data_IF_982029654483
#
_entry.id   IF_982029654483
#
_cell.length_a   1.000
_cell.length_b   1.000
_cell.length_c   1.000
_cell.angle_alpha   90.00
_cell.angle_beta   90.00
_cell.angle_gamma   90.00
#
_symmetry.space_group_name_H-M   'P 1'
#
loop_
_entity.id
_entity.type
_entity.pdbx_description
1 polymer ?
#
# COMPACT_ATOMS: atom_id res chain seq x y z
N UNK A 1 -14.16 -5.22 15.42
CA UNK A 1 -14.32 -4.91 14.31
C UNK A 1 -14.77 -3.50 14.06
N UNK A 2 -16.01 -3.36 14.32
CA UNK A 2 -15.89 -1.65 14.20
C UNK A 2 -14.46 -0.80 14.89
N UNK A 3 -13.75 -0.89 15.41
CA UNK A 3 -12.15 -0.34 15.92
C UNK A 3 -11.59 -0.02 14.43
N UNK A 4 -11.27 -1.80 13.71
CA UNK A 4 -10.46 -1.72 12.88
C UNK A 4 -11.27 -1.12 11.51
N UNK A 5 -12.57 -0.76 11.46
CA UNK A 5 -13.17 -0.11 10.17
C UNK A 5 -12.89 1.62 10.55
N UNK A 6 -12.90 2.04 11.70
CA UNK A 6 -12.61 3.31 12.27
C UNK A 6 -11.10 3.63 11.87
N UNK A 7 -10.20 3.05 11.71
CA UNK A 7 -8.53 3.45 11.63
C UNK A 7 -8.52 3.06 10.49
N UNK A 8 -9.07 2.07 9.97
CA UNK A 8 -8.91 2.31 8.15
C UNK A 8 -10.06 3.19 7.53
N UNK A 9 -10.51 3.81 7.95
CA UNK A 9 -11.38 5.21 7.43
C UNK A 9 -10.34 6.23 7.71
N UNK A 10 -10.10 6.04 9.20
CA UNK A 10 -8.27 7.04 9.45
C UNK A 10 -7.61 6.85 8.45
N UNK A 11 -6.96 5.74 8.10
CA UNK A 11 -6.15 5.73 6.93
C UNK A 11 -6.31 6.22 5.66
N UNK A 12 -7.99 6.26 5.22
CA UNK A 12 -8.18 6.60 3.87
C UNK A 12 -8.04 7.92 3.62
N UNK A 13 -8.19 8.64 4.93
CA UNK A 13 -8.62 10.31 5.59
C UNK A 13 -7.41 10.88 4.81
N UNK A 14 -6.37 10.31 6.01
CA UNK A 14 -4.90 10.50 6.05
C UNK A 14 -4.00 10.56 4.85
N UNK A 15 -4.34 9.14 4.19
CA UNK A 15 -3.84 9.37 2.42
C UNK A 15 -4.30 9.98 1.71
N UNK A 16 -5.38 10.35 1.70
CA UNK A 16 -5.93 11.37 0.79
C UNK A 16 -5.05 12.91 1.20
N UNK A 17 -4.88 13.49 2.30
CA UNK A 17 -4.67 14.57 2.64
C UNK A 17 -3.24 14.72 2.03
N UNK A 18 -2.44 13.80 2.39
CA UNK A 18 -1.09 13.27 1.69
C UNK A 18 -1.42 13.56 0.23
N UNK A 19 -1.80 13.19 -0.19
CA UNK A 19 -1.73 13.34 -1.83
C UNK A 19 -2.27 14.64 -1.97
N UNK A 20 -3.32 15.40 -1.58
CA UNK A 20 -3.72 16.34 -1.84
C UNK A 20 -3.18 17.67 -1.29
N UNK A 21 -2.09 17.47 -0.43
CA UNK A 21 -1.16 18.20 0.43
C UNK A 21 -0.04 19.03 -1.20
N UNK A 22 -0.10 20.12 -0.91
CA UNK A 22 0.78 21.00 -2.11
C UNK A 22 2.26 20.97 -1.68
N UNK A 23 2.98 21.13 -0.33
CA UNK A 23 3.75 20.86 0.50
C UNK A 23 4.35 19.48 1.04
N UNK A 24 5.57 18.83 -0.23
CA UNK A 24 6.21 17.51 0.38
C UNK A 24 6.42 17.51 1.98
N UNK A 25 6.87 18.17 2.31
CA UNK A 25 6.93 18.31 4.06
C UNK A 25 5.48 17.86 4.48
N UNK A 26 4.73 18.61 4.25
CA UNK A 26 3.13 18.55 4.80
C UNK A 26 2.44 16.78 4.35
N UNK A 27 2.57 16.38 3.76
CA UNK A 27 3.03 15.25 2.54
C UNK A 27 3.39 14.26 3.68
N UNK A 28 4.32 14.12 4.13
CA UNK A 28 5.31 13.37 4.81
C UNK A 28 5.17 13.07 5.98
N UNK A 29 4.44 14.17 6.28
CA UNK A 29 4.05 13.86 8.02
C UNK A 29 2.60 13.38 8.04
N UNK A 30 1.77 13.17 7.36
CA UNK A 30 0.53 13.24 6.84
C UNK A 30 0.63 11.49 6.53
N UNK A 31 1.97 11.05 5.31
CA UNK A 31 2.06 9.72 5.71
C UNK A 31 2.52 9.06 6.48
N UNK A 32 3.38 9.57 7.84
CA UNK A 32 3.50 8.95 8.76
C UNK A 32 2.34 8.89 9.99
N UNK A 33 1.94 9.85 9.75
CA UNK A 33 0.18 9.74 10.25
C UNK A 33 -0.32 8.56 10.48
N UNK A 34 -0.43 8.20 9.13
CA UNK A 34 -0.96 6.97 8.19
C UNK A 34 -0.21 5.23 8.86
N UNK A 35 0.90 5.66 9.20
CA UNK A 35 2.00 4.30 9.36
C UNK A 35 1.79 4.18 10.70
N UNK A 36 1.45 5.32 11.39
CA UNK A 36 1.56 4.69 12.88
C UNK A 36 0.37 4.31 13.60
N UNK A 37 -1.21 4.62 12.64
CA UNK A 37 -2.29 4.38 12.69
C UNK A 37 -2.42 2.37 12.27
N UNK A 38 -1.44 2.59 11.01
CA UNK A 38 -0.93 0.90 10.80
C UNK A 38 -0.52 0.29 11.72
N UNK A 39 0.78 0.70 12.70
CA UNK A 39 1.06 -0.04 13.86
C UNK A 39 0.05 0.01 14.61
N UNK A 40 -0.88 0.42 15.08
CA UNK A 40 -1.94 0.64 15.74
C UNK A 40 -2.83 -0.82 15.29
N UNK A 41 -3.18 -0.82 13.96
CA UNK A 41 -3.99 -1.85 13.56
C UNK A 41 -3.16 -3.31 13.57
N UNK A 42 -2.05 -3.40 13.31
CA UNK A 42 -1.28 -4.28 13.80
C UNK A 42 -1.53 -5.16 15.01
N UNK A 43 -1.17 -4.06 16.17
CA UNK A 43 -0.90 -4.24 17.19
C UNK A 43 -2.80 -5.23 17.78
N UNK A 44 -3.59 -4.51 16.70
CA UNK A 44 -5.08 -4.99 17.31
C UNK A 44 -5.52 -5.86 16.58
N UNK A 45 -4.94 -6.73 15.66
CA UNK A 45 -4.15 -7.46 14.95
C UNK A 45 -3.36 -9.00 15.74
N UNK A 46 -3.34 -8.41 17.29
CA UNK A 46 -2.43 -9.46 17.63
C UNK A 46 -1.26 -9.50 17.25
N UNK A 47 -0.29 -8.92 16.59
CA UNK A 47 1.09 -9.03 15.68
C UNK A 47 1.68 -8.08 16.03
N UNK A 48 2.22 -8.27 17.42
CA UNK A 48 3.27 -7.27 17.79
C UNK A 48 4.27 -7.30 17.51
N UNK A 49 5.19 -8.37 16.68
CA UNK A 49 6.27 -8.23 15.28
C UNK A 49 6.44 -7.58 15.01
N UNK A 50 5.15 -7.75 14.26
CA UNK A 50 4.97 -6.76 12.53
C UNK A 50 5.14 -5.34 13.10
N UNK A 51 4.02 -4.98 14.27
CA UNK A 51 3.86 -3.64 14.98
C UNK A 51 5.40 -3.08 14.70
N UNK A 52 6.41 -3.49 15.68
CA UNK A 52 7.73 -3.20 16.33
C UNK A 52 8.32 -2.61 14.93
N UNK A 53 8.38 -4.00 14.29
CA UNK A 53 9.29 -3.37 12.87
C UNK A 53 8.13 -2.13 12.41
N UNK A 54 6.84 -1.94 11.75
CA UNK A 54 6.74 -1.12 11.33
C UNK A 54 7.06 0.26 12.05
N UNK A 55 7.17 0.65 13.18
CA UNK A 55 7.49 1.56 14.29
C UNK A 55 8.99 2.23 13.18
N UNK A 56 9.90 1.01 13.46
CA UNK A 56 11.23 1.18 12.94
C UNK A 56 11.40 1.79 11.45
N UNK A 57 11.08 0.99 10.70
CA UNK A 57 10.56 1.52 9.43
C UNK A 57 10.39 2.91 9.02
N UNK A 58 9.12 3.13 9.77
CA UNK A 58 8.57 4.42 9.48
C UNK A 58 9.55 5.29 9.98
N UNK A 59 10.24 5.34 11.14
CA UNK A 59 11.02 6.01 11.53
C UNK A 59 11.92 6.55 10.53
N UNK A 60 12.75 5.47 10.07
CA UNK A 60 13.19 5.60 9.17
C UNK A 60 13.12 5.92 7.63
N UNK A 61 12.05 5.55 7.28
CA UNK A 61 11.11 6.30 6.24
C UNK A 61 10.78 7.67 6.40
N UNK A 62 10.32 8.39 7.19
CA UNK A 62 10.37 9.79 7.93
C UNK A 62 11.86 10.60 7.67
N UNK A 63 12.57 10.04 8.40
CA UNK A 63 14.22 10.32 8.36
C UNK A 63 14.24 10.80 6.87
N UNK A 64 14.43 9.75 6.25
CA UNK A 64 14.94 9.57 4.63
C UNK A 64 13.86 10.60 3.90
N UNK A 65 12.64 10.98 4.06
CA UNK A 65 11.97 11.41 3.48
C UNK A 65 12.06 13.14 3.31
N UNK A 66 11.97 13.77 4.76
CA UNK A 66 12.65 14.68 5.02
C UNK A 66 13.72 14.97 4.80
N UNK A 67 15.13 14.24 4.70
CA UNK A 67 16.03 14.47 3.98
C UNK A 67 15.88 14.47 2.57
N UNK A 68 15.26 13.86 1.83
CA UNK A 68 14.90 13.92 0.59
C UNK A 68 14.50 15.13 0.20
N UNK A 69 13.15 15.84 0.52
CA UNK A 69 12.52 16.79 0.48
C UNK A 69 13.47 18.52 1.13
N UNK A 70 14.19 18.25 1.57
CA UNK A 70 15.19 18.72 2.39
C UNK A 70 16.85 19.17 1.47
N UNK A 71 16.66 18.77 0.84
CA UNK A 71 17.71 18.24 -0.65
C UNK A 71 17.63 19.00 -1.58
N UNK A 72 16.23 19.92 -1.41
CA UNK A 72 15.49 20.27 -2.76
C UNK A 72 15.86 19.39 -4.63
N UNK A 73 15.49 18.50 -4.31
CA UNK A 73 15.21 17.61 -5.44
C UNK A 73 13.60 18.30 -5.96
N UNK A 74 13.39 19.23 -6.05
CA UNK A 74 12.23 19.68 -6.84
C UNK A 74 12.52 18.44 -8.07
N UNK A 75 11.51 17.90 -8.25
CA UNK A 75 11.53 16.90 -9.36
C UNK A 75 11.68 17.60 -10.46
N UNK A 76 12.13 17.93 -11.01
CA UNK A 76 12.92 18.65 -12.74
C UNK A 76 12.11 17.85 -12.70
N UNK A 77 10.54 18.46 -13.33
CA UNK A 77 9.57 17.64 -14.29
C UNK A 77 10.34 16.86 -15.49
N UNK A 78 10.24 15.43 -15.29
CA UNK A 78 10.83 15.08 -16.37
C UNK A 78 9.50 14.86 -17.10
N UNK A 79 8.81 15.45 -17.70
CA UNK A 79 7.36 15.75 -18.56
C UNK A 79 7.43 15.19 -19.99
N UNK A 80 6.93 13.97 -20.11
CA UNK A 80 6.31 14.01 -21.47
C UNK A 80 6.46 12.31 -21.87
N UNK A 81 7.71 11.31 -21.23
CA UNK A 81 8.11 10.47 -21.80
C UNK A 81 8.11 9.02 -21.36
N UNK A 82 8.36 9.36 -19.65
CA UNK A 82 8.51 8.60 -18.39
C UNK A 82 7.04 8.59 -18.23
N UNK A 83 6.24 9.35 -18.11
CA UNK A 83 4.75 9.33 -17.62
C UNK A 83 3.81 7.89 -18.66
N UNK A 84 3.86 8.33 -19.85
CA UNK A 84 3.55 7.51 -20.79
C UNK A 84 3.90 6.18 -20.99
N UNK A 85 5.13 6.03 -20.65
CA UNK A 85 5.82 4.58 -20.57
C UNK A 85 5.21 4.03 -19.56
N UNK A 86 5.66 4.68 -18.00
CA UNK A 86 4.44 4.03 -17.16
C UNK A 86 3.31 3.68 -17.26
N UNK A 87 2.53 4.74 -17.65
CA UNK A 87 0.42 4.04 -17.82
C UNK A 87 0.83 2.91 -18.51
N UNK A 88 1.94 2.56 -19.74
CA UNK A 88 1.43 1.90 -20.39
C UNK A 88 1.74 0.38 -19.94
N UNK A 89 3.13 0.27 -19.19
CA UNK A 89 3.43 -0.89 -18.53
C UNK A 89 2.58 -1.08 -17.46
N UNK A 90 1.53 -0.25 -16.52
CA UNK A 90 0.70 -0.34 -15.58
C UNK A 90 -0.69 -0.90 -16.17
N UNK A 91 -0.98 -0.42 -17.23
CA UNK A 91 -2.13 -0.87 -18.56
C UNK A 91 -2.25 -1.89 -18.15
N UNK A 92 -0.69 -2.46 -19.36
CA UNK A 92 0.07 -3.67 -19.66
C UNK A 92 -0.42 -4.67 -18.58
N UNK A 93 0.44 -4.13 -17.48
CA UNK A 93 0.20 -5.16 -15.98
C UNK A 93 -1.16 -5.74 -15.92
N UNK A 94 -1.71 -4.63 -15.98
CA UNK A 94 -3.38 -5.27 -15.20
C UNK A 94 -4.54 -6.10 -16.51
N UNK A 95 -3.75 -6.04 -17.75
CA UNK A 95 -4.70 -6.67 -18.87
C UNK A 95 -3.71 -7.88 -18.41
N UNK A 96 -2.83 -8.25 -18.61
CA UNK A 96 -1.95 -9.59 -18.62
C UNK A 96 -2.41 -10.25 -16.94
N UNK A 97 -2.46 -9.68 -16.10
CA UNK A 97 -2.65 -10.34 -14.94
C UNK A 97 -3.99 -10.67 -14.96
N UNK A 98 -5.08 -9.64 -15.08
CA UNK A 98 -6.27 -10.14 -15.82
C UNK A 98 -7.28 -11.00 -16.66
N UNK A 99 -6.34 -11.15 -17.28
CA UNK A 99 -6.22 -12.28 -18.68
C UNK A 99 -6.15 -13.32 -17.72
N UNK A 100 -5.06 -13.72 -17.08
CA UNK A 100 -4.21 -14.94 -16.32
C UNK A 100 -5.45 -15.16 -15.03
N UNK A 101 -5.72 -14.32 -14.21
CA UNK A 101 -6.95 -14.31 -13.68
C UNK A 101 -8.07 -14.96 -14.18
N UNK A 102 -8.72 -14.45 -15.68
CA UNK A 102 -9.61 -15.09 -15.80
C UNK A 102 -9.60 -16.30 -16.28
N UNK A 103 -8.16 -16.74 -17.29
CA UNK A 103 -8.61 -18.10 -17.40
C UNK A 103 -8.25 -18.78 -16.11
N UNK A 104 -7.64 -18.76 -15.02
CA UNK A 104 -7.44 -19.23 -13.66
C UNK A 104 -9.22 -19.92 -13.13
N UNK A 105 -9.80 -18.59 -13.42
CA UNK A 105 -10.93 -18.46 -12.66
C UNK A 105 -11.77 -19.35 -13.57
N UNK A 106 -11.63 -19.92 -15.33
CA UNK A 106 -12.80 -20.38 -16.00
C UNK A 106 -11.69 -21.35 -15.91
N UNK A 107 -10.76 -21.98 -15.85
CA UNK A 107 -10.18 -23.49 -16.23
C UNK A 107 -9.49 -24.21 -14.90
N UNK A 108 -9.77 -23.68 -13.74
CA UNK A 108 -9.62 -24.46 -12.54
C UNK A 108 -10.80 -24.70 -11.79
N UNK A 109 -11.60 -25.89 -11.94
CA UNK A 109 -12.78 -26.14 -11.28
C UNK A 109 -12.11 -25.88 -9.76
N UNK A 110 -12.46 -24.67 -9.09
CA UNK A 110 -11.88 -24.49 -7.80
C UNK A 110 -12.89 -25.50 -7.10
N UNK A 111 -12.36 -26.27 -6.11
CA UNK A 111 -13.36 -27.23 -4.89
C UNK A 111 -14.07 -26.58 -4.68
N UNK A 112 -15.45 -27.03 -4.56
CA UNK A 112 -16.10 -26.18 -3.54
C UNK A 112 -15.82 -25.85 -1.90
N UNK A 113 -16.28 -24.88 -1.74
CA UNK A 113 -15.47 -24.67 -0.36
C UNK A 113 -15.23 -25.67 0.80
N UNK A 114 -14.53 -26.02 1.73
CA UNK A 114 -15.21 -27.07 2.30
C UNK A 114 -15.24 -28.53 2.22
N UNK A 115 -14.26 -28.93 1.04
CA UNK A 115 -14.04 -30.20 0.48
C UNK A 115 -12.57 -30.63 0.46
N UNK A 116 -12.40 -31.28 1.43
CA UNK A 116 -10.86 -31.59 1.05
C UNK A 116 -10.06 -32.08 -0.13
N UNK A 117 -9.04 -31.70 -0.35
CA UNK A 117 -8.42 -32.23 -1.91
C UNK A 117 -7.71 -33.60 -1.22
N UNK A 118 -7.45 -33.99 -0.66
CA UNK A 118 -6.39 -35.26 -0.01
C UNK A 118 -7.73 -35.83 1.06
N UNK A 119 -8.27 -37.30 1.03
CA UNK A 119 -8.09 -37.86 1.43
C UNK A 119 -6.99 -39.03 2.34
N UNK A 120 -6.52 -38.88 2.94
CA UNK A 120 -5.22 -39.25 4.08
C UNK A 120 -5.67 -40.49 4.32
N UNK A 121 -5.49 -41.70 3.79
CA UNK A 121 -5.70 -43.43 4.43
C UNK A 121 -5.27 -43.62 5.96
#
# INVERSE_FOLDING_TARGET
>A
MLPLYLLLFLMILGSLVAVHTRTLLSAVISLSLVGLVLSVIFLYLQTPDIAITQIIVEIVALIILIRAVAAGKEVSDIKGKKEVFSLVVVIGFIVIFGYFAHQALTFIEFPKFGYPLMRVS
#
